data_IF_868871606672
#
_entry.id   IF_868871606672
#
_cell.length_a   1.000
_cell.length_b   1.000
_cell.length_c   1.000
_cell.angle_alpha   90.00
_cell.angle_beta   90.00
_cell.angle_gamma   90.00
#
_symmetry.space_group_name_H-M   'P 1'
#
loop_
_entity.id
_entity.type
_entity.pdbx_description
1 polymer ?
#
# COMPACT_ATOMS: atom_id res chain seq x y z
N UNK A 1 -3.58 -4.89 -33.30
CA UNK A 1 -2.89 -6.44 -32.83
C UNK A 1 -4.24 -6.59 -31.46
N UNK A 2 -3.97 -5.52 -30.95
CA UNK A 2 -5.14 -5.00 -29.48
C UNK A 2 -6.23 -6.01 -29.52
N UNK A 3 -6.94 -5.25 -30.78
CA UNK A 3 -8.57 -5.35 -30.96
C UNK A 3 -8.74 -7.31 -31.37
N UNK A 4 -7.95 -7.49 -32.65
CA UNK A 4 -8.26 -8.98 -32.69
C UNK A 4 -7.93 -9.79 -31.42
N UNK A 5 -7.02 -9.63 -30.38
CA UNK A 5 -6.84 -9.99 -29.06
C UNK A 5 -8.13 -10.48 -28.93
N UNK A 6 -8.79 -8.99 -28.39
CA UNK A 6 -10.06 -8.66 -27.96
C UNK A 6 -11.48 -9.64 -28.53
N UNK A 7 -11.31 -9.14 -29.73
CA UNK A 7 -12.30 -10.28 -30.37
C UNK A 7 -12.31 -11.63 -30.57
N UNK A 8 -11.26 -12.26 -30.39
CA UNK A 8 -10.91 -13.66 -29.52
C UNK A 8 -10.99 -13.95 -28.54
N UNK A 9 -11.08 -13.11 -27.63
CA UNK A 9 -11.71 -13.27 -26.01
C UNK A 9 -13.31 -13.20 -25.79
N UNK A 10 -13.34 -12.39 -26.51
CA UNK A 10 -14.89 -11.53 -25.80
C UNK A 10 -15.91 -12.19 -26.93
N UNK A 11 -16.05 -12.72 -28.03
CA UNK A 11 -16.96 -13.12 -29.28
C UNK A 11 -17.38 -11.98 -30.34
N UNK A 12 -17.96 -12.27 -31.33
CA UNK A 12 -18.34 -10.70 -31.73
C UNK A 12 -19.12 -10.04 -31.53
N UNK A 13 -20.07 -10.00 -30.61
CA UNK A 13 -21.42 -9.35 -30.10
C UNK A 13 -20.26 -8.29 -29.38
N UNK A 14 -19.63 -8.05 -28.71
CA UNK A 14 -18.94 -6.89 -28.08
C UNK A 14 -17.81 -6.62 -28.79
N UNK A 15 -17.46 -7.19 -30.04
CA UNK A 15 -16.17 -6.53 -30.52
C UNK A 15 -16.37 -5.21 -31.51
N UNK A 16 -17.39 -5.36 -31.67
CA UNK A 16 -18.03 -3.97 -32.45
C UNK A 16 -18.24 -2.44 -30.77
N UNK A 17 -19.19 -2.94 -29.96
CA UNK A 17 -18.58 -1.95 -28.81
C UNK A 17 -17.04 -1.62 -28.37
N UNK A 18 -16.16 -2.28 -28.64
CA UNK A 18 -15.22 -2.80 -27.91
C UNK A 18 -13.98 -1.64 -29.37
N UNK A 19 -14.74 -1.85 -30.67
CA UNK A 19 -13.67 -1.15 -31.67
C UNK A 19 -14.11 0.48 -31.67
N UNK A 20 -15.53 0.60 -31.60
CA UNK A 20 -15.92 2.02 -30.96
C UNK A 20 -15.35 2.56 -30.09
N UNK A 21 -15.57 1.99 -28.66
CA UNK A 21 -15.36 2.58 -27.43
C UNK A 21 -13.30 2.64 -27.46
N UNK A 22 -12.21 2.37 -28.37
CA UNK A 22 -10.74 2.46 -28.30
C UNK A 22 -11.10 3.04 -29.94
N UNK A 23 -11.46 3.24 -30.73
CA UNK A 23 -11.35 3.91 -32.02
C UNK A 23 -10.41 5.20 -31.62
N UNK A 24 -10.21 5.45 -30.31
CA UNK A 24 -9.65 7.42 -31.15
C UNK A 24 -8.36 7.21 -28.98
N UNK A 25 -8.14 5.82 -29.15
CA UNK A 25 -6.54 5.71 -27.96
C UNK A 25 -5.37 5.81 -28.42
N UNK A 26 -4.80 5.94 -29.77
CA UNK A 26 -3.65 6.36 -30.62
C UNK A 26 -3.49 7.32 -29.97
N UNK A 27 -1.95 7.17 -29.34
CA UNK A 27 -1.36 7.89 -28.75
C UNK A 27 -0.67 8.85 -29.63
N UNK A 28 -1.03 10.23 -29.84
CA UNK A 28 0.16 10.74 -30.43
C UNK A 28 1.61 11.45 -29.71
N UNK A 29 2.40 10.77 -30.32
CA UNK A 29 3.92 11.36 -29.98
C UNK A 29 4.31 12.91 -30.32
N UNK A 30 5.00 13.37 -29.53
CA UNK A 30 5.80 14.64 -29.87
C UNK A 30 6.41 14.17 -30.59
N UNK A 31 6.45 14.75 -31.69
CA UNK A 31 7.89 14.64 -32.69
C UNK A 31 9.11 14.98 -32.60
N UNK A 32 9.01 16.28 -31.29
CA UNK A 32 10.29 16.02 -30.53
C UNK A 32 11.13 15.05 -29.47
N UNK A 33 9.90 14.25 -29.11
CA UNK A 33 10.08 13.39 -28.16
C UNK A 33 10.31 12.01 -29.05
N UNK A 34 11.35 11.70 -30.12
CA UNK A 34 11.42 10.55 -30.58
C UNK A 34 12.51 9.66 -30.15
N UNK A 35 11.95 8.61 -30.16
CA UNK A 35 12.72 7.50 -29.05
C UNK A 35 12.09 7.28 -27.67
N UNK A 36 12.35 5.66 -27.10
CA UNK A 36 11.43 5.00 -26.29
C UNK A 36 11.70 3.53 -26.34
N UNK A 37 11.97 3.15 -24.93
CA UNK A 37 12.44 2.09 -24.64
C UNK A 37 11.54 1.08 -24.12
N UNK A 38 11.23 0.40 -24.84
CA UNK A 38 10.32 -1.08 -24.15
C UNK A 38 11.07 -2.42 -24.04
N UNK A 39 11.14 -3.52 -22.79
CA UNK A 39 11.44 -4.32 -22.69
C UNK A 39 10.68 -5.41 -22.08
N UNK A 40 10.06 -6.52 -22.99
CA UNK A 40 9.42 -7.45 -22.22
C UNK A 40 10.03 -8.71 -21.73
N UNK A 41 10.16 -9.23 -20.10
CA UNK A 41 10.92 -10.07 -19.85
C UNK A 41 10.44 -11.45 -19.16
N UNK A 42 10.60 -12.48 -19.57
CA UNK A 42 9.95 -13.73 -19.07
C UNK A 42 11.14 -14.43 -17.76
N UNK A 43 10.42 -14.38 -16.66
CA UNK A 43 11.02 -13.68 -15.29
C UNK A 43 11.21 -15.47 -14.83
N UNK A 44 12.22 -16.40 -14.89
CA UNK A 44 12.27 -17.75 -14.54
C UNK A 44 12.92 -18.03 -13.72
N UNK A 45 12.44 -18.24 -12.17
CA UNK A 45 13.16 -19.16 -10.98
C UNK A 45 14.18 -19.86 -11.56
N UNK A 46 15.38 -19.75 -10.28
CA UNK A 46 16.24 -20.73 -10.44
C UNK A 46 15.82 -22.29 -9.55
N UNK A 47 16.47 -23.22 -9.42
CA UNK A 47 15.74 -24.22 -8.90
C UNK A 47 15.70 -24.14 -7.23
N UNK A 48 16.52 -23.18 -6.35
CA UNK A 48 16.04 -22.96 -5.17
C UNK A 48 15.47 -21.80 -4.68
N UNK A 49 15.05 -21.07 -5.91
CA UNK A 49 14.92 -19.56 -5.96
C UNK A 49 13.29 -19.66 -5.91
N UNK A 50 12.36 -18.63 -4.91
CA UNK A 50 10.95 -18.70 -5.23
C UNK A 50 10.82 -17.72 -6.27
N UNK A 51 9.25 -17.91 -6.87
CA UNK A 51 8.83 -16.83 -8.22
C UNK A 51 8.85 -15.67 -7.21
N UNK A 52 9.14 -15.07 -6.55
CA UNK A 52 9.00 -13.65 -5.71
C UNK A 52 10.08 -13.48 -5.67
N UNK A 53 11.37 -14.00 -4.76
CA UNK A 53 12.64 -14.02 -5.12
C UNK A 53 13.30 -13.31 -6.60
N UNK A 54 12.91 -14.34 -7.79
CA UNK A 54 12.99 -14.25 -9.47
C UNK A 54 12.99 -13.18 -9.26
N UNK A 55 11.79 -12.59 -9.42
CA UNK A 55 11.01 -11.36 -9.87
C UNK A 55 12.00 -10.35 -9.20
N UNK A 56 12.05 -10.34 -7.64
CA UNK A 56 13.14 -9.19 -7.14
C UNK A 56 14.04 -8.96 -8.11
N UNK A 57 14.88 -10.25 -8.02
CA UNK A 57 16.27 -10.11 -8.03
C UNK A 57 16.09 -9.80 -10.38
N UNK A 58 15.28 -10.10 -10.48
CA UNK A 58 15.33 -9.21 -12.17
C UNK A 58 14.74 -7.53 -11.88
N UNK A 59 14.06 -7.07 -10.97
CA UNK A 59 13.86 -6.19 -10.52
C UNK A 59 15.02 -5.28 -10.13
N UNK A 60 15.71 -5.83 -9.26
CA UNK A 60 17.03 -5.46 -9.18
C UNK A 60 18.12 -5.05 -10.26
N UNK A 61 18.09 -6.30 -11.13
CA UNK A 61 18.63 -5.99 -12.18
C UNK A 61 18.72 -4.88 -12.81
N UNK A 62 16.85 -4.66 -13.66
CA UNK A 62 16.71 -3.22 -14.05
C UNK A 62 16.64 -2.36 -13.33
N UNK A 63 16.70 -2.15 -12.11
CA UNK A 63 17.52 -0.67 -11.43
C UNK A 63 18.83 -0.62 -11.76
N UNK A 64 19.98 -1.65 -11.33
CA UNK A 64 21.15 -1.46 -11.76
C UNK A 64 21.48 -1.03 -13.35
N UNK A 65 20.51 -1.10 -14.15
CA UNK A 65 21.14 -1.25 -15.41
C UNK A 65 20.48 0.43 -15.40
N UNK A 66 19.34 0.71 -15.44
CA UNK A 66 19.42 2.27 -15.11
C UNK A 66 19.91 3.23 -14.77
N UNK A 67 20.62 2.57 -13.31
CA UNK A 67 21.69 3.39 -12.65
C UNK A 67 22.40 3.46 -13.33
N UNK A 68 23.09 2.20 -13.89
CA UNK A 68 24.68 2.52 -15.08
C UNK A 68 23.99 3.56 -15.78
N UNK A 69 23.23 3.51 -16.59
CA UNK A 69 22.97 4.54 -17.56
C UNK A 69 22.48 6.07 -17.14
N UNK A 70 22.99 6.17 -16.28
CA UNK A 70 22.83 7.86 -15.25
C UNK A 70 21.28 8.13 -14.56
N UNK A 71 20.23 7.27 -14.57
CA UNK A 71 19.10 7.20 -13.97
C UNK A 71 18.92 7.50 -12.61
N UNK A 72 18.30 8.85 -12.28
CA UNK A 72 18.50 8.50 -10.97
C UNK A 72 17.26 7.85 -10.17
N UNK A 73 17.32 7.48 -8.98
CA UNK A 73 16.66 6.48 -8.50
C UNK A 73 15.39 7.41 -8.27
N UNK A 74 15.22 8.57 -8.18
CA UNK A 74 13.95 9.04 -7.80
C UNK A 74 12.98 8.96 -9.46
N UNK A 75 13.48 9.35 -10.02
CA UNK A 75 13.30 9.17 -11.39
C UNK A 75 12.35 7.52 -12.45
N UNK A 76 12.60 6.62 -11.08
CA UNK A 76 12.38 5.28 -11.61
C UNK A 76 11.15 4.98 -10.60
N UNK A 77 9.85 4.37 -11.44
CA UNK A 77 8.92 4.34 -10.41
C UNK A 77 8.80 2.30 -10.85
N UNK A 78 8.56 1.22 -9.67
CA UNK A 78 8.12 0.40 -9.71
C UNK A 78 6.47 0.24 -9.39
N UNK A 79 5.56 -0.39 -10.61
CA UNK A 79 4.16 0.12 -10.88
C UNK A 79 3.68 -1.75 -10.50
N UNK A 80 2.67 -1.72 -9.32
CA UNK A 80 2.07 -3.22 -9.43
C UNK A 80 0.89 -3.31 -9.38
N UNK A 81 0.44 -4.37 -9.15
CA UNK A 81 -0.95 -4.60 -9.31
C UNK A 81 -1.53 -4.55 -7.67
N UNK A 82 -0.59 -5.15 -6.51
CA UNK A 82 -1.63 -5.67 -5.21
C UNK A 82 0.19 -4.79 -4.15
N UNK A 83 -0.68 -3.92 -3.81
CA UNK A 83 0.17 -4.04 -2.77
C UNK A 83 0.80 -5.12 -1.84
N UNK A 84 0.78 -5.56 -1.31
CA UNK A 84 1.54 -7.15 -0.70
C UNK A 84 2.56 -7.35 -1.83
N UNK A 85 2.66 -7.10 -2.75
CA UNK A 85 3.56 -7.31 -3.85
C UNK A 85 4.80 -5.81 -3.46
N UNK A 86 4.67 -4.71 -3.62
CA UNK A 86 5.19 -3.95 -2.94
C UNK A 86 5.84 -4.49 -1.57
N UNK A 87 5.24 -4.93 -0.86
CA UNK A 87 5.72 -5.18 0.84
C UNK A 87 6.81 -6.75 0.76
N UNK A 88 6.50 -7.26 0.11
CA UNK A 88 7.48 -8.36 -0.09
C UNK A 88 8.90 -7.77 -1.12
N UNK A 89 8.61 -7.00 -2.21
CA UNK A 89 9.71 -6.19 -2.70
C UNK A 89 10.64 -5.17 -1.72
N UNK A 90 10.02 -4.48 -1.04
CA UNK A 90 10.75 -4.01 -0.20
C UNK A 90 11.59 -4.63 0.96
N UNK A 91 10.95 -5.74 1.74
CA UNK A 91 11.27 -6.69 2.45
C UNK A 91 12.46 -7.69 1.82
N UNK A 92 12.55 -7.89 0.18
CA UNK A 92 13.47 -8.75 -0.04
C UNK A 92 14.87 -7.54 -0.06
N UNK A 93 14.28 -6.50 -0.74
CA UNK A 93 15.57 -5.22 -1.26
C UNK A 93 16.17 -4.51 0.33
N UNK A 94 15.48 -4.80 1.56
CA UNK A 94 16.22 -4.34 2.66
C UNK A 94 17.33 -5.13 3.18
N UNK A 95 16.54 -6.77 2.87
CA UNK A 95 17.74 -7.80 2.93
C UNK A 95 19.01 -7.91 2.09
N UNK A 96 18.68 -7.94 1.25
CA UNK A 96 19.59 -8.19 0.03
C UNK A 96 19.97 -7.10 -0.77
N UNK A 97 19.43 -5.80 -0.73
CA UNK A 97 20.40 -4.60 -1.10
C UNK A 97 19.62 -3.47 -0.53
N UNK A 98 20.60 -3.07 0.58
CA UNK A 98 20.20 -2.64 1.60
C UNK A 98 20.43 -1.06 0.70
N UNK A 99 21.15 -0.66 -0.67
CA UNK A 99 21.47 0.13 -1.43
C UNK A 99 20.44 0.54 -2.13
N UNK A 100 19.34 0.09 -2.26
CA UNK A 100 18.39 0.41 -2.71
C UNK A 100 16.76 0.72 -2.09
N UNK A 101 16.80 2.30 -2.32
CA UNK A 101 15.82 2.21 -1.33
C UNK A 101 14.66 2.78 -1.86
N UNK A 102 13.22 1.50 -2.11
CA UNK A 102 11.97 1.96 -2.98
C UNK A 102 10.96 2.56 -1.29
N UNK A 103 10.35 3.11 -1.81
CA UNK A 103 9.13 4.21 -0.76
C UNK A 103 7.88 3.58 -1.94
N UNK A 104 7.57 3.57 -0.79
CA UNK A 104 5.66 3.51 -1.09
C UNK A 104 4.93 4.35 -0.52
N UNK A 105 3.82 5.32 -1.04
CA UNK A 105 2.76 6.22 -0.24
C UNK A 105 2.37 5.34 0.57
N UNK A 106 2.25 4.27 0.74
CA UNK A 106 1.02 3.05 1.76
C UNK A 106 1.76 2.67 2.29
N UNK A 107 3.33 2.24 2.35
CA UNK A 107 4.47 2.10 3.17
C UNK A 107 4.78 3.04 4.29
N UNK A 108 4.39 4.47 3.57
CA UNK A 108 4.63 5.72 4.80
C UNK A 108 3.75 5.88 4.75
N UNK A 109 2.49 4.84 6.10
CA UNK A 109 1.30 5.83 6.64
C UNK A 109 2.12 6.04 8.28
N UNK A 110 0.90 7.03 8.30
CA UNK A 110 1.68 7.62 10.07
C UNK A 110 1.76 6.22 11.14
N UNK A 111 0.75 5.37 10.86
CA UNK A 111 0.81 4.18 11.67
C UNK A 111 1.77 2.88 11.58
N UNK A 112 2.58 3.05 10.60
CA UNK A 112 3.63 1.87 10.18
C UNK A 112 5.05 3.08 11.57
N UNK A 113 4.95 3.65 11.84
CA UNK A 113 6.32 4.34 12.74
C UNK A 113 5.90 3.74 14.00
N UNK A 114 6.41 3.20 14.82
CA UNK A 114 6.93 2.70 16.21
C UNK A 114 7.23 3.59 16.94
N UNK A 115 7.63 4.89 16.63
CA UNK A 115 7.60 5.93 17.61
C UNK A 115 6.06 6.73 17.86
N UNK A 116 5.16 6.63 16.51
CA UNK A 116 3.85 7.21 16.70
C UNK A 116 3.17 6.38 17.21
N UNK A 117 3.17 5.23 16.77
CA UNK A 117 2.69 3.78 17.80
C UNK A 117 2.28 4.16 18.78
N UNK A 118 3.56 4.14 19.92
CA UNK A 118 3.53 4.34 21.30
C UNK A 118 3.73 5.73 21.52
N UNK A 119 3.62 6.91 20.97
CA UNK A 119 2.76 7.87 21.47
C UNK A 119 1.64 8.35 21.71
N UNK A 120 0.81 7.31 20.34
CA UNK A 120 -0.53 7.19 20.22
C UNK A 120 -1.12 6.44 21.49
N UNK A 121 -0.69 5.13 21.56
CA UNK A 121 -1.05 4.25 23.09
C UNK A 121 -0.86 5.04 24.00
N UNK A 122 0.50 6.05 24.30
CA UNK A 122 0.25 6.68 25.53
C UNK A 122 -1.21 7.41 25.42
N UNK A 123 -1.49 7.92 24.70
CA UNK A 123 -2.51 9.27 24.56
C UNK A 123 -4.03 8.30 24.79
N UNK A 124 -3.70 7.02 24.17
CA UNK A 124 -5.12 6.42 24.73
C UNK A 124 -5.51 6.06 26.84
N UNK A 125 -4.08 5.80 27.04
CA UNK A 125 -3.57 5.58 28.33
C UNK A 125 -4.22 7.26 28.88
N UNK A 126 -3.80 8.17 28.81
CA UNK A 126 -3.79 9.44 29.54
C UNK A 126 -5.28 9.68 29.51
N UNK A 127 -5.88 9.28 27.81
CA UNK A 127 -7.54 9.72 27.82
C UNK A 127 -8.63 8.95 28.69
N UNK A 128 -8.08 8.03 28.78
CA UNK A 128 -8.46 6.72 30.10
C UNK A 128 -8.19 5.73 30.85
N UNK A 129 -7.55 6.75 32.18
CA UNK A 129 -6.79 5.89 33.08
C UNK A 129 -7.48 4.34 33.31
N UNK A 130 -8.49 3.86 32.99
CA UNK A 130 -8.92 2.51 33.32
C UNK A 130 -8.05 1.66 32.20
N UNK A 131 -7.52 2.19 31.27
CA UNK A 131 -7.23 1.22 30.02
C UNK A 131 -5.64 0.87 30.21
N UNK A 132 -5.54 -0.13 31.19
CA UNK A 132 -4.32 -0.87 32.22
C UNK A 132 -3.47 -1.36 30.59
N UNK A 133 -4.27 -1.62 29.69
CA UNK A 133 -3.87 -2.44 28.44
C UNK A 133 -2.77 -1.38 27.69
N UNK A 134 -3.63 -0.12 27.42
CA UNK A 134 -2.00 0.41 27.21
C UNK A 134 -1.11 1.02 27.34
N UNK A 135 -1.37 1.22 29.35
CA UNK A 135 -0.59 1.25 29.87
C UNK A 135 0.75 0.44 29.98
N UNK A 136 0.33 -0.80 30.11
CA UNK A 136 1.43 -1.86 30.07
C UNK A 136 1.95 -1.72 28.48
N UNK A 137 1.21 -1.63 27.45
CA UNK A 137 1.93 -1.84 26.17
C UNK A 137 2.76 -0.71 26.17
N UNK A 138 2.59 0.35 26.02
CA UNK A 138 3.46 1.70 26.34
C UNK A 138 5.03 1.35 27.37
N UNK A 139 4.59 0.77 28.18
CA UNK A 139 5.88 0.02 29.06
C UNK A 139 6.87 -1.44 28.67
N UNK A 140 5.80 -1.88 27.99
CA UNK A 140 6.29 -3.26 27.23
C UNK A 140 7.48 -2.67 25.94
N UNK A 141 6.84 -1.84 25.15
CA UNK A 141 7.28 -1.38 23.93
C UNK A 141 8.59 -0.56 24.27
N UNK A 142 8.73 0.79 25.47
CA UNK A 142 9.86 1.19 26.09
C UNK A 142 10.82 0.65 26.04
N UNK A 143 11.01 -0.65 27.18
CA UNK A 143 11.74 -1.72 27.38
C UNK A 143 12.41 -2.40 26.26
N UNK A 144 11.24 -2.77 25.22
CA UNK A 144 11.98 -4.16 24.46
C UNK A 144 12.69 -2.84 23.26
N UNK A 145 11.87 -1.70 22.75
CA UNK A 145 12.31 -0.96 21.68
C UNK A 145 13.19 0.77 22.17
N UNK A 146 12.90 0.80 23.04
CA UNK A 146 13.62 1.84 22.97
C UNK A 146 14.93 1.60 24.39
N UNK A 147 14.55 1.12 25.28
CA UNK A 147 15.94 0.60 26.48
C UNK A 147 16.46 -0.92 25.93
N UNK A 148 16.26 -1.20 25.25
CA UNK A 148 16.70 -2.70 24.55
C UNK A 148 17.09 -3.39 26.04
N UNK A 149 16.96 -3.45 27.09
CA UNK A 149 16.85 -4.01 28.39
C UNK A 149 17.25 -5.64 28.58
N UNK A 150 16.16 -5.85 27.62
CA UNK A 150 16.07 -7.71 27.80
C UNK A 150 15.29 -8.28 29.16
N UNK A 151 15.00 -6.72 29.54
CA UNK A 151 13.47 -7.34 31.01
C UNK A 151 12.67 -8.98 30.37
N UNK A 152 11.87 -9.13 30.62
CA UNK A 152 11.00 -10.06 30.65
C UNK A 152 9.66 -9.13 30.49
N UNK A 153 8.58 -9.97 30.22
CA UNK A 153 6.99 -9.29 29.46
C UNK A 153 6.51 -9.21 31.10
N UNK A 154 6.93 -10.35 31.92
CA UNK A 154 6.03 -10.68 33.21
C UNK A 154 6.44 -9.53 34.74
N UNK A 155 8.24 -9.08 34.08
CA UNK A 155 8.83 -8.33 35.30
C UNK A 155 8.14 -6.59 34.83
N UNK A 156 8.51 -6.52 33.62
CA UNK A 156 7.77 -5.52 33.30
C UNK A 156 5.92 -4.97 33.34
N UNK A 157 5.48 -5.74 33.60
CA UNK A 157 3.70 -6.14 33.89
C UNK A 157 3.81 -5.91 35.32
N UNK A 158 4.67 -6.46 36.15
CA UNK A 158 4.79 -6.69 37.51
C UNK A 158 5.36 -5.04 38.45
N UNK A 159 6.23 -3.94 37.50
CA UNK A 159 7.18 -3.22 37.67
C UNK A 159 5.84 -2.06 37.12
N UNK A 160 4.85 -1.99 36.52
CA UNK A 160 3.98 -1.02 36.13
C UNK A 160 2.99 -1.49 36.80
N UNK A 161 2.57 -2.26 37.24
CA UNK A 161 1.55 -2.44 38.53
C UNK A 161 1.89 -1.90 39.54
N UNK A 162 3.05 -1.69 39.79
CA UNK A 162 3.72 -0.53 40.36
C UNK A 162 3.97 0.21 40.68
N UNK A 163 4.11 1.60 39.30
CA UNK A 163 4.42 2.21 38.97
C UNK A 163 5.61 2.81 38.66
N UNK A 164 7.05 1.46 38.30
CA UNK A 164 8.03 2.05 37.96
C UNK A 164 8.37 1.15 36.88
N UNK A 165 7.38 0.58 35.78
CA UNK A 165 7.99 0.46 34.29
C UNK A 165 8.02 1.53 33.70
N UNK A 166 7.62 2.69 34.05
CA UNK A 166 7.71 3.92 32.65
C UNK A 166 8.61 4.63 33.35
N UNK A 167 9.27 5.92 32.50
CA UNK A 167 10.43 7.22 33.09
C UNK A 167 9.55 8.04 33.65
N UNK A 168 10.86 8.99 34.65
CA UNK A 168 10.05 9.73 35.19
C UNK A 168 9.02 10.05 35.90
N UNK A 169 8.21 8.72 35.85
CA UNK A 169 7.19 8.67 37.04
C UNK A 169 5.55 8.85 36.14
N UNK A 170 5.74 8.45 34.50
CA UNK A 170 4.50 9.33 33.84
C UNK A 170 3.21 8.72 34.20
N UNK A 171 3.18 7.15 35.01
CA UNK A 171 2.26 6.72 35.57
C UNK A 171 1.50 7.50 36.62
N UNK A 172 2.67 8.10 37.39
CA UNK A 172 2.60 8.98 38.52
C UNK A 172 1.65 10.14 38.48
N UNK A 173 1.96 10.65 37.55
CA UNK A 173 1.15 12.67 36.94
C UNK A 173 0.54 11.92 35.96
N UNK A 174 -0.25 11.25 35.73
CA UNK A 174 -1.49 11.27 35.12
C UNK A 174 -2.37 11.84 34.85
N UNK A 175 -2.94 12.71 35.96
CA UNK A 175 -3.75 14.06 36.40
C UNK A 175 -3.39 15.06 35.88
N UNK A 176 -2.17 15.61 35.87
CA UNK A 176 -0.97 16.94 35.26
C UNK A 176 -1.30 16.18 34.07
N UNK A 177 -0.67 15.08 33.41
CA UNK A 177 -0.63 14.85 31.61
C UNK A 177 -1.80 15.08 31.22
N UNK A 178 -3.27 14.47 32.03
CA UNK A 178 -4.51 14.95 31.30
C UNK A 178 -4.59 15.98 31.31
N UNK A 179 -3.91 17.31 31.91
CA UNK A 179 -4.60 18.87 32.05
C UNK A 179 -3.92 19.49 30.90
N UNK A 180 -2.53 19.04 30.63
CA UNK A 180 -1.70 19.40 29.48
C UNK A 180 -2.29 19.40 27.93
N UNK A 181 -2.03 20.47 27.39
CA UNK A 181 -2.74 20.79 26.38
C UNK A 181 -2.39 19.56 25.52
N UNK A 182 -2.75 19.27 24.15
CA UNK A 182 -2.78 17.96 23.36
C UNK A 182 -1.42 18.00 23.07
N UNK A 183 -0.95 19.36 21.88
CA UNK A 183 0.44 19.30 21.47
C UNK A 183 1.62 19.34 22.34
N UNK A 184 1.53 19.85 23.32
CA UNK A 184 2.69 20.05 24.18
C UNK A 184 2.56 19.08 25.17
N UNK A 185 2.11 18.21 25.26
CA UNK A 185 1.75 16.52 26.09
C UNK A 185 2.07 15.69 25.02
N UNK A 186 2.19 15.85 23.77
CA UNK A 186 2.65 14.89 22.43
C UNK A 186 4.01 14.91 22.30
N UNK A 187 4.84 16.32 22.45
CA UNK A 187 6.04 16.76 22.86
C UNK A 187 6.37 16.58 24.38
N UNK A 188 6.20 16.27 25.20
CA UNK A 188 6.57 16.08 26.42
C UNK A 188 6.70 14.07 26.35
N UNK A 189 5.98 13.11 26.37
CA UNK A 189 5.85 12.04 25.88
C UNK A 189 6.60 11.85 24.80
N UNK A 190 6.64 12.34 23.72
CA UNK A 190 8.03 12.02 22.96
C UNK A 190 9.21 12.15 23.64
N UNK A 191 9.66 13.21 24.40
CA UNK A 191 10.66 13.83 24.93
C UNK A 191 11.04 12.25 26.12
N UNK A 192 10.22 12.28 27.01
CA UNK A 192 10.35 11.57 28.28
C UNK A 192 10.45 9.81 28.08
N UNK A 193 9.29 9.21 26.71
CA UNK A 193 9.71 8.24 26.55
C UNK A 193 10.76 7.68 25.66
N UNK A 194 12.04 8.97 25.12
CA UNK A 194 12.90 8.54 24.68
C UNK A 194 13.21 8.16 23.22
N UNK A 195 11.63 8.92 22.45
CA UNK A 195 11.54 8.20 21.40
C UNK A 195 12.46 8.93 19.69
N UNK A 196 12.88 9.79 20.01
CA UNK A 196 14.27 10.56 19.66
C UNK A 196 15.50 9.44 19.41
N UNK A 197 15.44 8.32 20.08
CA UNK A 197 15.96 7.13 19.74
C UNK A 197 15.76 6.51 18.58
N UNK A 198 14.44 6.90 17.73
CA UNK A 198 14.13 6.35 16.21
C UNK A 198 14.34 6.87 15.77
N UNK A 199 15.76 7.47 15.38
CA UNK A 199 16.07 8.16 13.98
C UNK A 199 15.87 8.07 12.51
N UNK A 200 15.67 6.92 11.70
CA UNK A 200 15.44 6.61 10.55
C UNK A 200 13.45 7.28 10.84
N UNK A 201 12.94 7.22 11.86
CA UNK A 201 11.40 7.51 11.55
C UNK A 201 11.06 9.10 11.62
N UNK A 202 11.97 10.02 11.60
CA UNK A 202 12.06 11.43 12.07
C UNK A 202 11.21 12.31 11.20
N UNK A 203 11.06 11.57 9.89
CA UNK A 203 10.46 11.91 8.73
C UNK A 203 8.74 11.70 9.17
N UNK A 204 8.36 10.80 9.78
CA UNK A 204 7.39 10.07 10.55
C UNK A 204 6.98 11.58 11.19
N UNK A 205 7.71 11.55 12.92
CA UNK A 205 7.50 12.45 13.70
C UNK A 205 6.91 13.58 12.99
N UNK A 206 8.33 13.97 12.22
CA UNK A 206 7.61 15.74 11.58
C UNK A 206 6.07 15.85 11.35
N UNK A 207 6.02 15.28 10.19
CA UNK A 207 4.37 15.00 9.74
C UNK A 207 3.52 14.53 10.36
N UNK A 208 3.81 14.22 11.34
CA UNK A 208 2.85 13.60 12.76
C UNK A 208 2.52 15.02 13.03
N UNK A 209 3.68 15.35 13.82
CA UNK A 209 2.93 16.96 14.77
C UNK A 209 2.77 18.11 14.04
N UNK A 210 3.39 18.10 12.58
CA UNK A 210 2.56 19.23 11.62
C UNK A 210 0.95 18.65 11.45
N UNK A 211 0.52 17.90 11.21
CA UNK A 211 -1.04 17.23 11.18
C UNK A 211 -1.39 17.20 12.92
N UNK A 212 -1.13 17.09 13.36
CA UNK A 212 -1.58 17.53 14.50
C UNK A 212 -1.28 18.97 15.02
N UNK A 213 -0.70 19.94 15.15
CA UNK A 213 -0.24 21.07 14.74
C UNK A 213 -1.60 21.84 14.06
N UNK A 214 -2.02 21.17 13.16
CA UNK A 214 -3.36 21.76 11.77
C UNK A 214 -4.27 21.31 12.92
N UNK A 215 -4.79 20.28 13.41
CA UNK A 215 -5.69 19.76 13.92
C UNK A 215 -6.26 20.51 15.22
N UNK A 216 -5.16 20.89 15.78
CA UNK A 216 -5.11 21.67 17.21
C UNK A 216 -5.89 22.94 17.22
N UNK A 217 -5.96 23.72 15.89
CA UNK A 217 -5.83 24.64 15.15
C UNK A 217 -7.27 24.75 14.82
N UNK A 218 -7.83 23.92 14.37
CA UNK A 218 -9.13 23.83 13.66
C UNK A 218 -10.04 23.43 14.74
N UNK A 219 -9.92 22.79 15.90
CA UNK A 219 -10.57 21.90 16.77
C UNK A 219 -10.17 22.07 18.14
N UNK A 220 -11.26 21.73 19.01
CA UNK A 220 -10.86 22.49 20.53
C UNK A 220 -9.99 21.58 21.66
N UNK A 221 -9.20 20.82 20.45
CA UNK A 221 -7.64 20.20 21.27
C UNK A 221 -7.94 19.14 22.29
N UNK A 222 -8.78 18.62 22.57
CA UNK A 222 -9.00 17.20 23.47
C UNK A 222 -8.57 16.26 23.18
N UNK A 223 -8.06 15.02 23.71
CA UNK A 223 -7.05 13.79 23.59
C UNK A 223 -8.17 12.98 22.94
N UNK A 224 -9.56 13.06 23.74
CA UNK A 224 -10.10 12.07 22.73
C UNK A 224 -10.88 12.59 21.62
N UNK A 225 -11.32 13.73 21.43
CA UNK A 225 -11.67 14.12 19.49
C UNK A 225 -10.04 14.01 18.84
N UNK A 226 -8.94 13.66 19.06
CA UNK A 226 -7.74 13.63 18.41
C UNK A 226 -7.81 11.74 17.94
N UNK A 227 -8.28 11.23 19.09
CA UNK A 227 -7.83 9.70 19.33
C UNK A 227 -8.84 9.22 17.73
N UNK A 228 -10.21 9.93 18.21
CA UNK A 228 -11.21 9.92 16.85
C UNK A 228 -10.40 9.55 15.46
N UNK A 229 -10.70 11.34 15.46
CA UNK A 229 -9.33 11.83 14.43
C UNK A 229 -8.53 10.58 13.65
N UNK A 230 -7.45 10.31 14.46
CA UNK A 230 -6.66 9.48 14.22
C UNK A 230 -7.02 7.69 13.83
N UNK A 231 -8.23 7.28 14.60
CA UNK A 231 -8.63 6.04 14.14
C UNK A 231 -9.58 5.90 13.15
N UNK A 232 -10.60 7.33 12.59
CA UNK A 232 -11.23 7.05 11.06
C UNK A 232 -10.40 7.57 10.11
N UNK A 233 -8.97 8.08 10.41
CA UNK A 233 -8.63 8.86 9.22
C UNK A 233 -7.13 8.91 9.36
N UNK A 234 -6.60 9.58 10.26
CA UNK A 234 -5.02 9.91 10.36
C UNK A 234 -3.71 9.18 10.41
N UNK A 235 -4.31 7.80 11.13
CA UNK A 235 -3.51 6.73 10.83
C UNK A 235 -3.06 6.47 9.77
N UNK A 236 -3.96 6.71 8.36
CA UNK A 236 -3.66 6.00 6.88
C UNK A 236 -3.50 6.99 6.39
N UNK A 237 -2.83 7.98 7.11
CA UNK A 237 -2.48 9.39 6.22
C UNK A 237 -0.95 9.04 5.64
N UNK A 238 -0.51 8.99 4.19
CA UNK A 238 0.77 8.94 3.89
C UNK A 238 1.50 10.46 4.52
N UNK A 239 2.84 9.91 4.31
CA UNK A 239 3.72 10.89 4.56
C UNK A 239 3.89 11.77 3.14
N UNK A 240 4.24 13.04 3.05
CA UNK A 240 4.57 13.50 1.68
C UNK A 240 5.81 12.99 1.29
N UNK A 241 6.08 12.19 0.02
CA UNK A 241 7.34 11.59 -0.47
C UNK A 241 8.34 12.94 -0.81
N UNK A 242 8.19 13.91 -0.81
CA UNK A 242 9.40 15.03 -0.81
C UNK A 242 10.79 14.82 -0.32
N UNK A 243 10.64 13.97 0.82
CA UNK A 243 12.25 13.80 1.04
C UNK A 243 12.99 12.90 0.85
N UNK A 244 12.69 11.39 0.13
CA UNK A 244 13.22 10.27 -0.25
C UNK A 244 13.80 10.40 -1.37
N UNK A 245 15.59 10.33 -1.50
CA UNK A 245 16.14 10.50 -3.09
C UNK A 245 15.99 8.36 -3.31
N UNK A 246 15.02 8.14 -3.28
CA UNK A 246 14.78 6.78 -3.89
C UNK A 246 14.17 6.05 -4.86
N UNK A 247 13.77 4.93 -5.14
CA UNK A 247 12.47 4.75 -5.91
C UNK A 247 11.17 4.66 -5.76
N UNK A 248 10.35 5.09 -6.32
CA UNK A 248 8.82 4.78 -6.24
C UNK A 248 8.29 3.73 -6.54
N UNK A 249 7.60 2.90 -5.42
CA UNK A 249 6.57 1.54 -5.48
C UNK A 249 5.17 2.35 -5.39
N UNK A 250 4.82 1.97 -5.98
CA UNK A 250 2.83 2.09 -6.12
C UNK A 250 1.74 0.75 -6.99
N UNK A 251 0.74 0.96 -6.50
CA UNK A 251 -0.29 0.32 -7.61
C UNK A 251 -0.73 1.10 -9.08
N UNK A 252 -1.13 -0.09 -9.95
CA UNK A 252 -1.71 0.84 -11.16
C UNK A 252 -2.53 2.04 -10.84
N UNK A 253 -3.29 2.02 -9.96
CA UNK A 253 -4.63 2.74 -9.98
C UNK A 253 -3.88 4.22 -9.23
N UNK A 254 -3.13 3.97 -8.25
CA UNK A 254 -2.49 5.43 -7.50
C UNK A 254 -1.53 6.06 -8.56
N UNK A 255 -0.73 5.49 -9.89
CA UNK A 255 -0.47 5.85 -10.90
C UNK A 255 -1.15 7.14 -11.62
N UNK A 256 -2.44 6.44 -11.39
CA UNK A 256 -3.33 7.54 -12.67
C UNK A 256 -3.01 9.47 -12.57
N UNK A 257 -2.81 9.43 -13.51
CA UNK A 257 -2.04 11.01 -13.64
C UNK A 257 -0.92 11.47 -13.28
N UNK A 258 -0.28 10.70 -12.99
CA UNK A 258 1.73 10.78 -12.84
C UNK A 258 2.42 9.84 -14.20
N UNK A 259 3.53 10.67 -14.18
CA UNK A 259 4.70 10.22 -15.32
C UNK A 259 6.07 10.02 -14.35
N UNK A 260 6.53 9.08 -15.16
CA UNK A 260 8.01 8.89 -14.65
C UNK A 260 8.71 8.66 -15.73
N UNK A 261 10.32 8.95 -15.71
CA UNK A 261 10.87 8.82 -16.93
C UNK A 261 11.18 7.09 -17.24
N UNK A 262 11.59 6.30 -16.20
CA UNK A 262 11.48 4.90 -16.29
C UNK A 262 10.27 4.18 -15.43
N UNK A 263 9.89 3.16 -16.12
CA UNK A 263 8.73 2.28 -15.10
C UNK A 263 9.14 0.94 -15.28
N UNK A 264 9.06 0.03 -14.16
CA UNK A 264 9.50 -1.50 -14.20
C UNK A 264 8.00 -1.86 -13.71
N UNK A 265 7.08 -2.46 -14.43
CA UNK A 265 6.08 -3.26 -14.49
C UNK A 265 6.71 -4.77 -13.73
N UNK A 266 6.52 -5.07 -12.80
CA UNK A 266 6.63 -6.56 -12.11
C UNK A 266 5.51 -7.22 -12.07
N UNK A 267 5.58 -8.55 -12.13
CA UNK A 267 4.49 -9.70 -12.37
C UNK A 267 3.14 -9.05 -13.50
N UNK A 268 3.59 -8.76 -14.38
CA UNK A 268 2.50 -8.22 -15.53
C UNK A 268 2.17 -9.75 -16.24
N UNK A 269 1.33 -10.38 -15.50
CA UNK A 269 0.85 -11.75 -15.43
C UNK A 269 -0.63 -12.10 -14.86
N UNK A 270 -1.24 -10.89 -14.69
CA UNK A 270 -2.74 -11.17 -13.86
C UNK A 270 -3.52 -12.13 -14.88
N UNK A 271 -4.45 -12.58 -14.30
CA UNK A 271 -5.70 -12.96 -14.82
C UNK A 271 -6.85 -12.01 -15.00
N UNK A 272 -7.19 -11.75 -17.10
CA UNK A 272 -8.08 -10.95 -16.81
C UNK A 272 -9.56 -11.08 -16.79
N UNK A 273 -9.60 -12.68 -16.29
CA UNK A 273 -11.13 -12.77 -15.89
C UNK A 273 -10.97 -13.42 -14.37
N UNK A 274 -11.09 -13.08 -13.69
CA UNK A 274 -11.05 -13.58 -12.31
C UNK A 274 -12.64 -14.47 -11.51
N UNK A 275 -12.19 -15.33 -11.24
CA UNK A 275 -13.53 -16.20 -11.04
C UNK A 275 -13.83 -16.10 -9.43
N UNK A 276 -13.12 -15.11 -8.54
CA UNK A 276 -13.09 -14.82 -6.91
C UNK A 276 -14.39 -14.18 -6.88
N UNK A 277 -14.93 -13.12 -6.93
CA UNK A 277 -15.86 -12.37 -7.06
C UNK A 277 -17.51 -13.11 -6.82
N UNK A 278 -18.07 -11.89 -6.38
CA UNK A 278 -19.61 -12.62 -6.15
C UNK A 278 -20.32 -11.43 -7.24
N UNK A 279 -21.30 -12.43 -8.19
CA UNK A 279 -21.64 -11.81 -8.73
C UNK A 279 -23.30 -11.32 -8.27
N UNK A 280 -23.57 -10.10 -8.61
CA UNK A 280 -25.26 -9.42 -8.03
C UNK A 280 -26.14 -9.02 -9.26
N UNK A 281 -27.09 -10.54 -9.06
CA UNK A 281 -27.97 -10.11 -10.67
C UNK A 281 -29.09 -10.21 -9.84
N UNK A 282 -30.36 -9.73 -10.93
CA UNK A 282 -31.61 -9.92 -10.71
C UNK A 282 -32.01 -11.56 -11.18
N UNK A 283 -32.90 -12.23 -10.35
CA UNK A 283 -33.73 -13.28 -11.21
C UNK A 283 -35.19 -13.63 -11.13
N UNK A 284 -35.67 -13.71 -12.14
CA UNK A 284 -36.90 -14.04 -12.71
C UNK A 284 -37.43 -15.47 -12.11
N UNK A 285 -36.33 -15.66 -11.17
CA UNK A 285 -37.18 -17.42 -10.84
C UNK A 285 -38.09 -16.52 -9.49
N UNK A 286 -39.93 -17.24 -9.49
CA UNK A 286 -40.89 -16.88 -8.69
C UNK A 286 -40.46 -17.00 -7.23
N UNK A 287 -39.10 -17.93 -6.60
CA UNK A 287 -39.21 -18.07 -5.82
C UNK A 287 -37.80 -17.02 -4.83
N UNK A 288 -37.67 -16.26 -6.03
CA UNK A 288 -36.39 -14.91 -5.70
C UNK A 288 -37.27 -13.96 -6.06
N UNK A 289 -38.30 -13.84 -6.29
CA UNK A 289 -39.10 -12.54 -6.88
C UNK A 289 -39.06 -11.21 -6.01
N UNK A 290 -38.88 -11.43 -4.70
CA UNK A 290 -39.32 -10.56 -3.46
C UNK A 290 -37.87 -10.35 -2.71
N UNK A 291 -37.06 -10.28 -3.56
CA UNK A 291 -35.41 -10.47 -3.51
C UNK A 291 -34.74 -9.41 -5.02
N UNK A 292 -34.72 -7.86 -4.41
CA UNK A 292 -34.41 -7.22 -5.25
C UNK A 292 -32.92 -7.26 -6.02
N UNK A 293 -31.83 -8.19 -5.49
CA UNK A 293 -30.87 -8.69 -5.95
C UNK A 293 -30.45 -9.76 -5.47
N UNK A 294 -30.17 -10.97 -6.08
CA UNK A 294 -28.97 -12.12 -5.19
C UNK A 294 -27.55 -12.21 -5.59
N UNK A 295 -26.95 -12.95 -4.36
CA UNK A 295 -25.84 -12.95 -4.58
C UNK A 295 -25.30 -14.40 -5.10
N UNK A 296 -24.49 -14.57 -6.48
CA UNK A 296 -23.88 -15.61 -6.61
C UNK A 296 -22.85 -16.14 -7.04
N UNK A 297 -22.22 -16.79 -6.86
CA UNK A 297 -20.95 -17.35 -7.14
C UNK A 297 -20.23 -16.99 -8.27
N UNK A 298 -19.71 -16.12 -8.64
CA UNK A 298 -19.22 -16.14 -9.84
C UNK A 298 -17.81 -17.13 -10.19
N UNK A 299 -18.48 -17.89 -11.15
CA UNK A 299 -17.52 -19.18 -11.74
C UNK A 299 -18.18 -19.60 -13.31
N UNK A 300 -16.92 -19.98 -13.64
CA UNK A 300 -17.13 -21.03 -15.20
C UNK A 300 -18.27 -22.04 -15.03
N UNK A 301 -18.90 -22.39 -13.98
CA UNK A 301 -20.22 -23.30 -14.16
C UNK A 301 -21.49 -22.69 -14.61
N UNK A 302 -21.35 -21.05 -14.22
CA UNK A 302 -22.32 -20.24 -14.79
C UNK A 302 -22.30 -20.62 -16.36
N UNK A 303 -21.98 -20.58 -17.32
CA UNK A 303 -22.09 -20.75 -18.37
C UNK A 303 -22.94 -21.61 -19.31
N UNK A 304 -22.95 -22.79 -17.80
CA UNK A 304 -24.10 -23.84 -18.40
C UNK A 304 -25.62 -23.18 -17.27
N UNK A 305 -25.95 -22.46 -17.25
CA UNK A 305 -26.92 -21.97 -16.49
C UNK A 305 -27.57 -21.14 -17.08
N UNK A 306 -28.82 -20.61 -16.32
CA UNK A 306 -29.86 -19.39 -16.75
C UNK A 306 -29.02 -18.17 -16.28
N UNK A 307 -28.03 -17.52 -15.81
CA UNK A 307 -27.24 -16.63 -15.86
C UNK A 307 -26.30 -16.62 -16.71
N UNK A 308 -26.28 -17.03 -17.61
CA UNK A 308 -25.11 -17.20 -18.71
C UNK A 308 -24.93 -15.79 -19.17
N UNK A 309 -25.92 -14.64 -19.84
CA UNK A 309 -25.83 -13.55 -20.08
C UNK A 309 -25.36 -12.37 -19.15
N UNK A 310 -25.71 -12.67 -17.44
CA UNK A 310 -24.93 -12.52 -16.36
C UNK A 310 -23.43 -12.57 -16.74
N UNK A 311 -23.13 -13.36 -16.39
CA UNK A 311 -22.05 -14.12 -16.71
C UNK A 311 -20.83 -13.64 -17.84
N UNK A 312 -21.45 -13.50 -19.04
CA UNK A 312 -20.81 -12.93 -19.99
C UNK A 312 -20.75 -11.59 -19.94
N UNK A 313 -21.88 -10.22 -19.45
CA UNK A 313 -21.58 -9.57 -19.38
C UNK A 313 -20.80 -8.75 -18.19
N UNK A 314 -20.15 -9.45 -17.32
CA UNK A 314 -19.56 -9.34 -16.41
C UNK A 314 -17.87 -10.01 -16.42
N UNK A 315 -17.54 -10.78 -17.14
CA UNK A 315 -16.68 -11.28 -18.13
C UNK A 315 -16.12 -10.07 -18.73
N UNK A 316 -17.15 -9.65 -19.20
CA UNK A 316 -16.93 -8.53 -20.73
C UNK A 316 -16.39 -7.03 -19.93
N UNK A 317 -16.92 -7.22 -18.33
CA UNK A 317 -16.61 -5.62 -17.87
C UNK A 317 -14.93 -6.12 -16.99
N UNK A 318 -14.89 -7.10 -16.71
CA UNK A 318 -13.49 -7.66 -15.77
C UNK A 318 -12.35 -7.49 -16.77
N UNK A 319 -12.63 -8.13 -18.26
CA UNK A 319 -11.86 -8.38 -19.46
C UNK A 319 -11.04 -6.45 -19.41
N UNK A 320 -12.44 -5.63 -19.81
CA UNK A 320 -12.47 -4.35 -20.01
C UNK A 320 -10.76 -3.14 -19.08
N UNK A 321 -11.69 -3.64 -17.73
CA UNK A 321 -11.40 -2.84 -16.56
C UNK A 321 -9.48 -3.47 -16.37
N UNK A 322 -9.30 -4.61 -16.58
CA UNK A 322 -7.98 -5.23 -16.46
C UNK A 322 -7.17 -4.63 -17.89
N UNK A 323 -8.11 -4.32 -18.81
CA UNK A 323 -6.86 -3.64 -20.64
C UNK A 323 -6.76 -2.45 -19.90
N UNK A 324 -7.68 -1.56 -19.41
CA UNK A 324 -7.57 -0.02 -19.05
C UNK A 324 -6.66 -0.14 -17.88
N UNK A 325 -6.68 -0.83 -16.82
CA UNK A 325 -5.04 -0.94 -15.87
C UNK A 325 -3.88 -1.12 -16.22
N UNK A 326 -4.13 -1.92 -17.55
CA UNK A 326 -3.01 -2.53 -18.35
C UNK A 326 -2.49 -1.17 -19.05
N UNK A 327 -2.94 -0.59 -19.37
CA UNK A 327 -3.42 0.78 -20.55
C UNK A 327 -2.77 1.78 -19.68
N UNK A 328 -3.54 2.03 -18.40
CA UNK A 328 -2.60 2.95 -17.26
C UNK A 328 -1.04 2.98 -17.04
N UNK A 329 -0.91 1.35 -16.80
CA UNK A 329 0.42 1.38 -16.28
C UNK A 329 1.84 1.50 -17.58
N UNK A 330 1.04 1.23 -18.92
CA UNK A 330 1.91 1.68 -20.12
C UNK A 330 2.29 2.66 -20.34
N UNK A 331 1.24 3.49 -20.08
CA UNK A 331 1.41 5.22 -20.34
C UNK A 331 1.61 5.88 -19.29
N UNK A 332 2.34 5.54 -18.16
CA UNK A 332 3.17 6.13 -17.21
C UNK A 332 4.84 6.45 -17.45
N UNK A 333 5.43 5.67 -18.09
CA UNK A 333 6.89 6.09 -18.63
C UNK A 333 6.60 6.91 -19.45
N UNK A 334 8.13 7.73 -19.66
CA UNK A 334 8.09 8.89 -20.60
C UNK A 334 8.99 8.31 -21.48
N UNK A 335 9.71 7.54 -21.14
CA UNK A 335 11.30 7.10 -21.48
C UNK A 335 11.49 5.79 -22.14
N UNK A 336 11.02 4.91 -20.37
CA UNK A 336 11.52 3.43 -21.06
C UNK A 336 10.64 2.26 -19.89
N UNK A 337 10.15 1.85 -20.34
CA UNK A 337 8.88 0.32 -19.85
C UNK A 337 9.53 -0.98 -20.08
N UNK A 338 9.77 -1.20 -18.77
CA UNK A 338 10.81 -2.73 -18.53
C UNK A 338 9.17 -3.45 -18.04
N UNK A 339 8.54 -4.50 -18.56
CA UNK A 339 7.31 -5.62 -18.42
C UNK A 339 8.02 -6.89 -17.91
N UNK A 340 8.05 -7.18 -16.20
CA UNK A 340 8.44 -8.56 -16.36
C UNK A 340 7.35 -9.52 -16.10
N UNK A 341 7.63 -10.37 -16.51
CA UNK A 341 6.32 -11.47 -16.56
C UNK A 341 6.62 -12.65 -15.82
N UNK A 342 6.19 -13.46 -14.56
CA UNK A 342 6.22 -14.26 -14.61
C UNK A 342 6.27 -15.76 -15.48
N UNK A 343 7.41 -16.89 -15.23
CA UNK A 343 7.16 -18.08 -16.35
C UNK A 343 5.68 -18.80 -16.02
N UNK A 344 4.86 -19.09 -16.98
CA UNK A 344 3.91 -19.83 -17.30
C UNK A 344 4.31 -21.21 -16.40
N UNK A 345 3.53 -21.30 -15.69
CA UNK A 345 3.35 -22.92 -15.07
C UNK A 345 3.08 -23.45 -16.57
N UNK A 346 4.12 -24.64 -16.40
CA UNK A 346 4.04 -25.91 -17.60
C UNK A 346 3.05 -26.71 -16.94
N UNK A 347 1.79 -26.81 -17.12
CA UNK A 347 0.83 -28.04 -17.09
C UNK A 347 1.31 -28.85 -17.36
#
# INVERSE_FOLDING_TARGET
QCNKLLENLLGGQYAEALQQAYSDVEQKCDPKNKGGYVRVTNVTPDEEESATEAMCREVTSVIDELRSKGVPDNKIAIIVRKNSQITSMVEYMSKKRPDILIYSAEAYVLEASTAISMLITALRWIADERNKMALVQVALDYHWMVLEDGKCATDIVNDECNGFGLPNGIAKNHEVLAQTPLYELCELLYRQLGLRAFTEETGYVMAFFDRLLAWCGDSAGDVSGFLEYWDNELHKSAIPAGACDGIQAMTIHKSKGLEFHSVILPYCEWELNSHRDILWTHSDNPLAQNLATIPIAYTSKLQESIFLEEYNNERFKQIIDNYNLLYVACTRPKNSLFILKGAEKKE
#
